data_IF_516868926415
#
_entry.id   IF_516868926415
#
_cell.length_a   1.000
_cell.length_b   1.000
_cell.length_c   1.000
_cell.angle_alpha   90.00
_cell.angle_beta   90.00
_cell.angle_gamma   90.00
#
_symmetry.space_group_name_H-M   'P 1'
#
loop_
_entity.id
_entity.type
_entity.pdbx_description
1 polymer ?
#
# COMPACT_ATOMS: atom_id res chain seq x y z
N UNK A 1 -10.36 3.86 -8.35
CA UNK A 1 -10.21 4.09 -7.73
C UNK A 1 -11.25 3.89 -6.15
N UNK A 2 -10.72 2.67 -5.73
CA UNK A 2 -12.08 2.26 -4.58
C UNK A 2 -12.65 3.34 -3.75
N UNK A 3 -13.13 3.47 -3.80
CA UNK A 3 -14.53 4.53 -3.50
C UNK A 3 -14.73 4.12 -1.74
N UNK A 4 -13.78 3.14 -1.13
CA UNK A 4 -14.03 2.67 0.66
C UNK A 4 -12.63 2.40 0.71
N UNK A 5 -11.98 2.26 1.23
CA UNK A 5 -10.60 2.16 2.01
C UNK A 5 -10.86 0.00 2.40
N UNK A 6 -10.16 -0.94 1.51
CA UNK A 6 -10.00 -2.22 2.24
C UNK A 6 -9.73 -2.05 3.73
N UNK A 7 -10.28 -2.96 4.19
CA UNK A 7 -9.91 -4.11 5.42
C UNK A 7 -8.93 -5.70 5.20
N UNK A 8 -7.89 -5.78 5.40
CA UNK A 8 -7.53 -6.66 5.74
C UNK A 8 -7.31 -7.62 6.77
N UNK A 9 -7.38 -9.06 6.64
CA UNK A 9 -7.47 -9.44 7.94
C UNK A 9 -6.17 -9.44 8.63
N UNK A 10 -5.98 -9.36 10.06
CA UNK A 10 -4.62 -8.99 10.97
C UNK A 10 -3.33 -10.04 10.12
N UNK A 11 -3.68 -11.28 10.11
CA UNK A 11 -2.73 -11.88 9.41
C UNK A 11 -1.87 -11.32 7.94
N UNK A 12 -2.80 -10.93 7.20
CA UNK A 12 -2.57 -10.59 5.44
C UNK A 12 -1.75 -9.29 6.04
N UNK A 13 -2.28 -8.34 6.89
CA UNK A 13 -2.23 -6.86 6.29
C UNK A 13 -0.93 -6.25 7.43
N UNK A 14 0.12 -7.76 8.18
CA UNK A 14 1.30 -8.01 8.73
C UNK A 14 2.22 -8.53 8.14
N UNK A 15 1.34 -9.53 7.01
CA UNK A 15 2.24 -10.68 6.89
C UNK A 15 3.71 -9.95 5.85
N UNK A 16 4.89 -11.31 5.97
CA UNK A 16 5.70 -10.97 5.22
C UNK A 16 5.41 -11.17 3.47
N UNK A 17 5.63 -10.24 2.85
CA UNK A 17 5.00 -10.65 1.30
C UNK A 17 6.06 -10.51 0.82
N UNK A 18 6.11 -11.07 -0.96
CA UNK A 18 6.58 -10.65 -2.14
C UNK A 18 6.06 -10.17 -2.93
N UNK A 19 5.88 -8.83 -3.66
CA UNK A 19 5.43 -8.24 -4.68
C UNK A 19 5.99 -8.85 -5.90
N UNK A 20 4.41 -9.05 -6.36
CA UNK A 20 4.43 -9.74 -8.07
C UNK A 20 5.56 -8.52 -8.47
N UNK A 21 6.05 -9.24 -9.28
CA UNK A 21 6.93 -8.21 -10.41
C UNK A 21 6.47 -7.30 -11.75
N UNK A 22 5.20 -6.96 -11.55
CA UNK A 22 4.62 -5.97 -12.46
C UNK A 22 4.67 -4.31 -11.41
N UNK A 23 5.26 -4.92 -9.98
CA UNK A 23 5.04 -3.92 -8.85
C UNK A 23 6.34 -3.57 -8.61
N UNK A 24 7.90 -4.38 -8.83
CA UNK A 24 8.44 -4.56 -8.48
C UNK A 24 9.94 -4.70 -9.51
N UNK A 25 10.22 -3.94 -10.48
CA UNK A 25 10.90 -4.00 -11.49
C UNK A 25 13.06 -4.25 -11.02
N UNK A 26 12.96 -3.77 -9.67
CA UNK A 26 14.02 -3.16 -9.39
C UNK A 26 14.56 -4.29 -8.81
N UNK A 27 14.10 -5.59 -7.79
CA UNK A 27 14.46 -6.55 -7.14
C UNK A 27 12.99 -7.55 -7.12
N UNK A 28 12.87 -8.06 -7.95
CA UNK A 28 11.66 -9.20 -7.92
C UNK A 28 12.05 -10.14 -6.40
N UNK A 29 12.93 -10.65 -5.94
CA UNK A 29 13.12 -11.13 -5.03
C UNK A 29 12.85 -10.77 -3.46
N UNK A 30 12.56 -9.47 -2.99
CA UNK A 30 12.53 -8.98 -1.90
C UNK A 30 11.37 -9.20 -1.73
N UNK A 31 11.87 -9.43 -0.36
CA UNK A 31 10.46 -9.73 0.67
C UNK A 31 10.07 -8.77 1.49
N UNK A 32 9.39 -8.12 2.02
CA UNK A 32 8.67 -7.16 2.62
C UNK A 32 8.15 -7.64 4.16
N UNK A 33 8.17 -6.98 4.98
CA UNK A 33 7.75 -7.26 6.90
C UNK A 33 6.35 -6.30 6.42
N UNK A 34 5.39 -6.34 6.48
CA UNK A 34 4.20 -5.65 6.64
C UNK A 34 4.12 -5.62 8.12
N UNK A 35 4.79 -6.07 8.99
CA UNK A 35 4.62 -5.78 10.67
C UNK A 35 5.69 -4.54 10.65
N UNK A 36 6.26 -4.34 9.80
CA UNK A 36 7.67 -3.16 10.03
C UNK A 36 6.53 -2.24 9.31
N UNK A 37 6.59 -1.30 10.26
CA UNK A 37 6.44 0.24 9.61
C UNK A 37 6.73 1.16 8.63
N UNK A 38 8.30 0.84 8.41
CA UNK A 38 8.88 1.41 7.36
C UNK A 38 8.86 0.54 6.05
N UNK A 39 8.65 -0.68 5.98
CA UNK A 39 8.60 -1.75 4.99
C UNK A 39 7.17 -1.85 4.53
N UNK A 40 6.35 -1.87 5.05
CA UNK A 40 4.81 -1.22 4.75
C UNK A 40 4.70 -0.22 4.48
N UNK A 41 5.18 1.42 4.92
CA UNK A 41 5.10 2.02 3.89
C UNK A 41 5.41 2.28 3.06
N UNK A 42 6.64 1.21 2.29
CA UNK A 42 7.37 1.55 1.36
C UNK A 42 6.09 0.89 0.51
N UNK A 43 5.93 -0.44 0.96
CA UNK A 43 4.99 -1.25 0.19
C UNK A 43 3.31 -0.64 -0.56
N UNK A 44 3.22 0.13 0.49
CA UNK A 44 1.82 0.95 0.20
C UNK A 44 2.50 2.27 -1.02
N UNK A 45 3.22 3.06 -0.54
CA UNK A 45 3.66 3.85 -1.78
C UNK A 45 3.78 2.91 -3.13
N UNK A 46 4.15 1.72 -3.31
CA UNK A 46 4.34 1.26 -4.81
C UNK A 46 3.23 0.77 -5.03
N UNK A 47 2.50 0.20 -4.80
CA UNK A 47 0.87 -0.16 -5.01
C UNK A 47 0.03 0.81 -5.11
N UNK A 48 0.32 2.27 -4.53
CA UNK A 48 -0.81 3.49 -4.90
C UNK A 48 -0.09 3.67 -5.94
N UNK A 49 1.61 3.84 -6.32
CA UNK A 49 1.54 4.10 -7.55
C UNK A 49 1.78 3.40 -8.85
N UNK A 50 1.56 2.31 -8.61
CA UNK A 50 2.26 0.99 -9.51
C UNK A 50 1.17 -0.03 -9.84
N UNK A 51 0.11 0.17 -8.92
CA UNK A 51 -0.46 -1.10 -8.90
C UNK A 51 -2.27 -1.15 -9.11
N UNK A 52 -2.80 -2.25 -9.66
CA UNK A 52 -3.84 -2.48 -10.11
C UNK A 52 -4.70 -2.53 -8.97
N UNK A 53 -6.16 -2.31 -8.83
CA UNK A 53 -6.79 -2.56 -7.65
C UNK A 53 -7.47 -3.94 -7.01
N UNK A 54 -6.49 -5.15 -7.78
CA UNK A 54 -6.61 -5.76 -6.88
C UNK A 54 -4.93 -5.95 -6.31
N UNK A 55 -4.20 -5.59 -6.31
CA UNK A 55 -2.58 -5.00 -5.45
C UNK A 55 -3.40 -4.52 -4.56
N UNK A 56 -4.20 -3.48 -4.58
CA UNK A 56 -4.65 -2.96 -3.48
C UNK A 56 -5.34 -3.42 -2.47
N UNK A 57 -6.47 -4.41 -3.00
CA UNK A 57 -7.14 -4.89 -1.81
C UNK A 57 -6.41 -6.45 -1.60
N UNK A 58 -5.20 -6.62 -2.35
CA UNK A 58 -4.15 -7.47 -1.48
C UNK A 58 -3.35 -6.82 -0.53
N UNK A 59 -2.63 -5.94 -0.85
CA UNK A 59 -1.50 -5.70 -0.01
C UNK A 59 -2.06 -4.30 0.85
N UNK A 60 -3.01 -3.47 0.80
CA UNK A 60 -3.45 -2.27 1.72
C UNK A 60 -4.53 -2.74 2.68
N UNK A 61 -4.28 -2.37 3.81
CA UNK A 61 -5.30 -2.04 4.77
C UNK A 61 -5.58 -0.50 5.11
N UNK A 62 -6.67 -0.67 5.13
CA UNK A 62 -7.27 1.07 5.09
C UNK A 62 -6.72 2.18 6.85
N UNK A 63 -7.32 1.03 7.81
CA UNK A 63 -6.73 1.58 8.82
C UNK A 63 -5.09 2.42 9.06
N UNK A 64 -4.07 0.90 8.59
CA UNK A 64 -3.12 1.20 8.64
C UNK A 64 -2.54 2.24 7.77
N UNK A 65 -3.39 2.34 6.19
CA UNK A 65 -3.11 3.48 5.27
C UNK A 65 -3.31 4.69 5.79
N UNK A 66 -4.40 5.11 6.70
CA UNK A 66 -5.19 6.45 7.13
C UNK A 66 -3.76 6.59 8.31
N UNK A 67 -3.21 5.79 9.10
CA UNK A 67 -2.30 6.29 10.04
C UNK A 67 -0.89 6.11 9.19
N UNK A 68 -0.51 5.44 8.39
CA UNK A 68 0.62 5.42 7.74
C UNK A 68 0.67 7.09 6.88
N UNK A 69 -0.29 7.31 6.50
CA UNK A 69 -0.88 8.92 5.42
C UNK A 69 -0.12 9.81 5.70
N UNK A 70 0.23 10.51 6.59
CA UNK A 70 0.95 11.60 6.68
C UNK A 70 2.43 11.37 5.96
N UNK A 71 3.08 9.99 6.43
CA UNK A 71 4.37 9.86 6.23
C UNK A 71 4.32 9.17 4.91
N UNK A 72 3.37 9.36 4.07
CA UNK A 72 3.95 8.15 2.52
C UNK A 72 4.64 9.27 1.65
N UNK A 73 5.41 9.02 1.07
CA UNK A 73 6.07 9.81 -0.30
C UNK A 73 5.52 9.74 -1.61
N UNK A 74 4.45 10.12 -1.81
CA UNK A 74 3.87 10.35 -3.09
C UNK A 74 4.04 11.46 -4.41
N UNK A 75 3.78 10.78 -5.77
CA UNK A 75 3.63 12.23 -6.64
C UNK A 75 2.36 12.89 -6.53
N UNK A 76 2.45 13.68 -6.16
CA UNK A 76 1.10 14.86 -5.99
C UNK A 76 0.35 14.52 -6.57
N UNK A 77 0.07 13.82 -7.61
CA UNK A 77 -1.17 14.00 -8.36
C UNK A 77 -2.05 12.14 -7.83
N UNK A 78 -1.19 11.27 -7.19
CA UNK A 78 -1.67 10.65 -6.24
C UNK A 78 -2.54 10.64 -5.53
N UNK A 79 -1.12 11.75 -4.71
CA UNK A 79 -1.48 12.23 -3.21
C UNK A 79 -3.17 12.83 -3.12
N UNK A 80 -3.33 13.50 -4.20
CA UNK A 80 -4.54 14.38 -4.22
C UNK A 80 -5.73 13.25 -4.59
N UNK A 81 -5.54 12.41 -5.87
CA UNK A 81 -6.28 11.27 -6.43
C UNK A 81 -6.90 10.37 -5.07
N UNK A 82 -6.09 9.82 -4.10
CA UNK A 82 -5.96 9.12 -2.42
C UNK A 82 -6.76 10.20 -1.48
N UNK A 83 -6.78 11.47 -1.16
CA UNK A 83 -6.85 12.04 -0.57
C UNK A 83 -8.28 12.46 0.10
N UNK A 84 -9.38 12.12 -0.86
CA UNK A 84 -10.95 11.95 -0.76
C UNK A 84 -11.20 10.65 0.29
N UNK A 85 -10.50 9.58 -0.42
CA UNK A 85 -10.51 7.98 0.13
C UNK A 85 -9.58 8.36 1.82
N UNK A 86 -8.98 8.29 1.81
CA UNK A 86 -8.17 8.59 3.48
C UNK A 86 -8.83 9.72 4.19
N UNK A 87 -8.95 10.61 3.78
CA UNK A 87 -9.47 11.49 4.69
C UNK A 87 -11.06 11.90 4.84
N UNK A 88 -11.84 11.18 4.34
CA UNK A 88 -13.14 11.04 4.00
C UNK A 88 -13.96 9.60 5.32
#
# INVERSE_FOLDING_TARGET
>A
MPDKLPRLPLRQALARVRLPIHLGWSDPERIYDLADRQQRHRVYEIVLREGQPEDILAYVDGALLVDAWPELVLPAPIRRAWERVVAG
#
